data_IF_004601073845
#
_entry.id   IF_004601073845
#
_cell.length_a   1.000
_cell.length_b   1.000
_cell.length_c   1.000
_cell.angle_alpha   90.00
_cell.angle_beta   90.00
_cell.angle_gamma   90.00
#
_symmetry.space_group_name_H-M   'P 1'
#
loop_
_entity.id
_entity.type
_entity.pdbx_description
1 polymer ?
#
# COMPACT_ATOMS: atom_id res chain seq x y z
N UNK A 1 -10.18 28.23 13.74
CA UNK A 1 -9.58 27.50 12.74
C UNK A 1 -10.89 26.93 11.84
N UNK A 2 -10.68 26.93 10.30
CA UNK A 2 -11.81 26.09 9.34
C UNK A 2 -11.12 24.50 9.63
N UNK A 3 -11.97 23.89 9.40
CA UNK A 3 -12.08 22.34 9.45
C UNK A 3 -11.34 22.00 7.88
N UNK A 4 -10.55 21.39 7.70
CA UNK A 4 -9.73 20.75 6.65
C UNK A 4 -9.96 19.52 6.09
N UNK A 5 -10.57 19.37 4.80
CA UNK A 5 -11.30 18.57 4.14
C UNK A 5 -10.30 17.09 3.67
N UNK A 6 -10.08 15.87 4.03
CA UNK A 6 -9.69 14.89 3.58
C UNK A 6 -10.45 14.22 2.20
N UNK A 7 -9.20 14.64 0.65
CA UNK A 7 -10.52 14.48 -0.35
C UNK A 7 -10.15 13.63 -0.46
N UNK A 8 -8.89 12.67 -0.42
CA UNK A 8 -8.16 11.26 -1.40
C UNK A 8 -7.30 11.09 -0.69
N UNK A 9 -7.52 9.29 -0.46
CA UNK A 9 -6.74 8.82 0.75
C UNK A 9 -6.65 7.44 -0.23
N UNK A 10 -5.59 6.99 -0.09
CA UNK A 10 -5.70 5.47 -0.09
C UNK A 10 -5.10 4.61 1.21
N UNK A 11 -5.11 3.07 0.81
CA UNK A 11 -4.46 2.31 2.07
C UNK A 11 -4.14 0.77 0.94
N UNK A 12 -2.97 0.29 1.37
CA UNK A 12 -2.58 -0.79 1.19
C UNK A 12 -1.74 -1.67 2.38
N UNK A 13 -2.06 -2.80 2.31
CA UNK A 13 -2.12 -3.88 3.57
C UNK A 13 -1.87 -5.28 3.38
N UNK A 14 -1.71 -5.74 4.72
CA UNK A 14 -2.01 -7.07 4.01
C UNK A 14 -3.10 -7.82 2.95
N UNK A 15 -4.43 -7.65 3.38
CA UNK A 15 -5.26 -7.44 2.81
C UNK A 15 -5.39 -6.86 1.17
N UNK A 16 -4.26 -6.33 0.47
CA UNK A 16 -4.56 -6.27 -0.69
C UNK A 16 -4.16 -4.42 -1.44
N UNK A 17 -4.03 -4.16 -2.26
CA UNK A 17 -3.78 -2.74 -2.38
C UNK A 17 -5.14 -2.18 -2.71
N UNK A 18 -5.11 -0.87 -2.30
CA UNK A 18 -6.83 -0.31 -2.38
C UNK A 18 -7.13 -0.24 -1.09
N UNK A 19 -8.37 0.42 -0.70
CA UNK A 19 -9.58 0.67 0.25
C UNK A 19 -10.47 -0.47 0.33
N UNK A 20 -10.45 -1.00 -0.85
CA UNK A 20 -11.25 -1.92 -0.91
C UNK A 20 -11.65 -3.41 -0.65
N UNK A 21 -10.05 -3.17 -0.45
CA UNK A 21 -9.54 -4.71 -0.25
C UNK A 21 -9.74 -4.72 1.44
N UNK A 22 -9.26 -3.87 1.67
CA UNK A 22 -9.27 -3.26 3.28
C UNK A 22 -10.35 -3.53 3.87
N UNK A 23 -11.70 -2.66 3.23
CA UNK A 23 -13.25 -2.56 3.85
C UNK A 23 -13.78 -4.27 3.53
N UNK A 24 -13.66 -4.86 2.39
CA UNK A 24 -14.10 -6.31 2.21
C UNK A 24 -13.13 -6.75 3.47
N UNK A 25 -12.29 -7.14 4.02
CA UNK A 25 -11.67 -7.75 5.12
C UNK A 25 -12.28 -7.71 6.39
N UNK A 26 -12.49 -6.33 6.52
CA UNK A 26 -13.25 -6.00 7.66
C UNK A 26 -14.64 -6.27 7.89
N UNK A 27 -15.39 -6.31 6.49
CA UNK A 27 -16.94 -6.27 6.69
C UNK A 27 -16.95 -7.85 6.94
N UNK A 28 -15.98 -8.67 6.12
CA UNK A 28 -16.17 -10.28 6.66
C UNK A 28 -15.66 -11.22 7.78
N UNK A 29 -15.04 -9.96 8.32
CA UNK A 29 -14.56 -10.02 9.85
C UNK A 29 -13.05 -11.23 9.34
N UNK A 30 -12.39 -11.20 8.05
CA UNK A 30 -11.62 -11.71 7.98
C UNK A 30 -9.99 -11.28 8.47
N UNK A 31 -8.98 -12.06 8.47
CA UNK A 31 -7.48 -11.75 8.73
C UNK A 31 -6.37 -11.93 7.71
N UNK A 32 -6.11 -10.81 7.17
CA UNK A 32 -4.84 -11.52 6.02
C UNK A 32 -3.55 -11.73 6.88
N UNK A 33 -3.81 -11.86 8.33
CA UNK A 33 -2.29 -12.09 8.86
C UNK A 33 -2.02 -13.79 8.69
N UNK A 34 -0.95 -13.78 8.02
CA UNK A 34 -0.80 -15.63 7.96
C UNK A 34 0.33 -15.85 9.17
N UNK A 35 0.95 -17.34 9.46
CA UNK A 35 2.08 -17.86 9.99
C UNK A 35 3.41 -16.96 9.46
N UNK A 36 4.10 -16.80 9.78
CA UNK A 36 5.55 -16.45 9.58
C UNK A 36 6.34 -17.37 8.47
N UNK A 37 6.62 -16.84 7.72
CA UNK A 37 7.92 -17.70 6.89
C UNK A 37 8.97 -17.60 6.56
N UNK A 38 9.64 -16.50 7.43
CA UNK A 38 10.71 -15.61 7.03
C UNK A 38 11.88 -16.69 8.05
N UNK A 39 12.67 -17.23 7.46
CA UNK A 39 13.69 -18.40 7.72
C UNK A 39 14.78 -17.70 9.34
N UNK A 40 14.52 -15.97 9.19
CA UNK A 40 15.66 -15.58 10.08
C UNK A 40 14.43 -15.14 11.61
N UNK A 41 13.34 -15.99 11.57
CA UNK A 41 12.48 -16.03 12.35
C UNK A 41 12.34 -16.95 13.40
N UNK A 42 12.76 -17.12 14.75
CA UNK A 42 12.80 -18.41 15.47
C UNK A 42 12.20 -18.85 16.67
N UNK A 43 10.67 -18.39 16.01
CA UNK A 43 9.45 -18.62 16.87
C UNK A 43 8.43 -18.20 15.97
N UNK A 44 7.24 -19.25 16.64
CA UNK A 44 5.47 -19.18 16.09
C UNK A 44 5.50 -17.56 16.05
N UNK A 45 5.04 -17.12 15.15
CA UNK A 45 4.45 -15.43 15.09
C UNK A 45 3.54 -15.46 13.60
N UNK A 46 2.52 -14.24 13.55
CA UNK A 46 1.64 -14.34 12.42
C UNK A 46 2.55 -13.18 12.03
N UNK A 47 2.18 -12.73 10.44
CA UNK A 47 2.57 -11.90 9.81
C UNK A 47 1.85 -11.64 8.67
N UNK A 48 1.83 -9.78 8.18
CA UNK A 48 0.75 -9.57 7.31
C UNK A 48 2.02 -8.87 6.37
N UNK A 49 2.32 -10.14 5.04
CA UNK A 49 2.78 -9.72 3.87
C UNK A 49 1.54 -8.89 2.73
N UNK A 50 2.28 -7.90 2.36
CA UNK A 50 1.40 -7.52 0.99
C UNK A 50 2.17 -8.11 -0.17
N UNK A 51 0.97 -8.32 -0.51
CA UNK A 51 1.13 -9.41 -2.42
C UNK A 51 1.84 -8.39 -3.13
N UNK A 52 2.38 -8.63 -4.02
CA UNK A 52 2.59 -8.06 -5.27
C UNK A 52 4.22 -7.28 -5.20
N UNK A 53 4.55 -7.19 -4.24
CA UNK A 53 6.10 -7.18 -3.63
C UNK A 53 7.29 -7.10 -4.83
N UNK A 54 6.83 -8.41 -5.57
CA UNK A 54 8.45 -9.23 -6.34
C UNK A 54 8.60 -8.34 -7.53
N UNK A 55 7.38 -7.64 -8.15
CA UNK A 55 7.53 -6.59 -9.18
C UNK A 55 8.69 -5.24 -8.70
N UNK A 56 9.27 -5.53 -9.34
CA UNK A 56 10.45 -4.25 -9.62
C UNK A 56 9.98 -2.81 -9.98
N UNK A 57 10.36 -1.58 -9.49
CA UNK A 57 10.21 -0.29 -9.50
C UNK A 57 10.42 0.01 -10.88
N UNK A 58 9.88 0.75 -11.56
CA UNK A 58 9.89 1.09 -12.82
C UNK A 58 11.59 1.75 -13.77
N UNK A 59 12.00 1.44 -14.40
CA UNK A 59 12.94 1.64 -14.87
C UNK A 59 14.12 2.76 -14.29
N UNK A 60 12.87 3.74 -14.42
CA UNK A 60 13.54 5.24 -14.31
C UNK A 60 14.03 5.12 -12.72
N UNK A 61 13.32 4.36 -12.12
CA UNK A 61 13.53 4.48 -10.31
C UNK A 61 14.76 3.23 -9.79
N UNK A 62 15.20 2.58 -10.79
CA UNK A 62 15.46 1.23 -10.45
C UNK A 62 16.47 1.28 -9.46
N UNK A 63 17.37 2.53 -9.95
CA UNK A 63 18.50 2.59 -8.79
C UNK A 63 17.94 3.00 -6.69
N UNK A 64 16.65 2.97 -6.50
CA UNK A 64 16.53 3.14 -5.41
C UNK A 64 15.17 1.79 -5.23
N UNK A 65 15.10 0.57 -6.30
CA UNK A 65 14.70 -0.53 -5.97
C UNK A 65 14.74 -1.75 -5.04
N UNK A 66 14.20 -1.74 -3.55
CA UNK A 66 14.02 -1.85 -2.34
C UNK A 66 12.55 -2.23 -1.88
N UNK A 67 12.39 -3.26 -1.10
CA UNK A 67 11.14 -3.40 -0.60
C UNK A 67 10.19 -2.50 -0.27
N UNK A 68 10.85 -1.74 0.65
CA UNK A 68 10.23 -0.62 1.24
C UNK A 68 9.77 0.39 0.06
N UNK A 69 10.67 0.83 -0.74
CA UNK A 69 10.17 1.30 -1.85
C UNK A 69 9.45 0.69 -3.18
N UNK A 70 8.99 -0.45 -3.16
CA UNK A 70 8.45 -0.80 -3.85
C UNK A 70 6.65 -0.92 -3.11
N UNK A 71 6.88 -0.96 -1.84
CA UNK A 71 5.72 -0.88 -1.31
C UNK A 71 4.91 0.89 -1.23
N UNK A 72 5.53 1.80 -1.16
CA UNK A 72 5.45 2.76 -1.24
C UNK A 72 4.87 2.79 -2.82
N UNK A 73 5.57 2.60 -3.81
CA UNK A 73 5.31 2.98 -5.26
C UNK A 73 3.88 2.41 -5.57
N UNK A 74 3.92 1.06 -4.94
CA UNK A 74 2.73 0.21 -5.12
C UNK A 74 1.03 0.92 -4.37
N UNK A 75 1.34 1.34 -3.09
CA UNK A 75 0.43 2.52 -2.26
C UNK A 75 0.09 3.54 -3.73
N UNK A 76 0.91 4.32 -3.62
CA UNK A 76 0.63 5.72 -4.34
C UNK A 76 -0.04 5.51 -5.77
N UNK A 77 0.04 4.19 -6.17
CA UNK A 77 -1.23 4.06 -7.67
C UNK A 77 -2.34 3.17 -7.31
N UNK A 78 -2.58 2.99 -5.78
CA UNK A 78 -3.93 2.48 -5.89
C UNK A 78 -5.06 3.55 -5.46
N UNK A 79 -6.28 3.55 -5.33
CA UNK A 79 -7.65 4.16 -5.70
C UNK A 79 -7.50 5.35 -7.01
N UNK A 80 -7.07 5.83 -7.57
CA UNK A 80 -6.21 6.68 -8.72
C UNK A 80 -5.79 7.88 -7.81
N UNK A 81 -5.08 7.63 -6.43
CA UNK A 81 -4.35 8.53 -5.83
C UNK A 81 -3.21 9.39 -6.25
N UNK A 82 -2.46 8.65 -7.14
CA UNK A 82 -1.63 9.38 -8.22
C UNK A 82 -1.72 10.34 -9.18
N UNK A 83 -3.25 10.13 -9.54
CA UNK A 83 -3.67 11.35 -10.91
C UNK A 83 -3.75 11.87 -10.00
N UNK A 84 -5.13 11.67 -8.35
CA UNK A 84 -5.32 12.92 -7.65
C UNK A 84 -4.44 13.75 -7.73
N UNK A 85 -3.28 13.26 -7.30
CA UNK A 85 -2.13 14.73 -6.78
C UNK A 85 -1.84 14.91 -7.95
N UNK A 86 -1.69 14.31 -9.11
CA UNK A 86 -1.27 14.90 -10.42
C UNK A 86 -2.18 16.50 -10.70
N UNK A 87 -3.65 16.12 -10.63
CA UNK A 87 -4.21 16.46 -10.48
C UNK A 87 -4.50 18.00 -9.94
N UNK A 88 -4.21 18.05 -8.82
CA UNK A 88 -4.10 18.80 -7.48
C UNK A 88 -2.73 19.96 -8.05
N UNK A 89 -1.85 18.80 -7.78
CA UNK A 89 -0.69 20.00 -8.87
C UNK A 89 -0.56 20.92 -9.67
N UNK A 90 -1.55 20.59 -10.61
CA UNK A 90 -1.79 20.86 -12.10
C UNK A 90 -2.85 21.81 -11.13
N UNK A 91 -3.73 21.87 -10.71
CA UNK A 91 -4.60 23.10 -10.30
C UNK A 91 -3.88 24.16 -9.41
N UNK A 92 -3.03 23.91 -8.72
CA UNK A 92 -2.41 24.47 -7.29
C UNK A 92 -0.99 25.13 -7.67
N UNK A 93 -0.56 24.79 -8.29
CA UNK A 93 0.85 24.95 -8.57
C UNK A 93 2.03 24.04 -7.73
#
# INVERSE_FOLDING_TARGET
MKPLLLRHYTATTCSGSGKQALLDDLLQMRSALAPCTFDTVDFPAYTGSVPGLDAALPAAWQRFDCRNNRLAWMGLQADGFAQAVADAVQRYG
#
